data_IF_200782141710
#
_entry.id   IF_200782141710
#
_cell.length_a   1.000
_cell.length_b   1.000
_cell.length_c   1.000
_cell.angle_alpha   90.00
_cell.angle_beta   90.00
_cell.angle_gamma   90.00
#
_symmetry.space_group_name_H-M   'P 1'
#
loop_
_entity.id
_entity.type
_entity.pdbx_description
1 polymer ?
#
# COMPACT_ATOMS: atom_id res chain seq x y z
N UNK A 1 -10.27 16.67 0.65
CA UNK A 1 -9.26 16.51 -0.55
C UNK A 1 -9.04 14.39 -1.06
N UNK A 2 -9.36 13.80 -2.36
CA UNK A 2 -9.65 12.81 -2.68
C UNK A 2 -7.62 12.19 -2.27
N UNK A 3 -6.74 12.54 -3.02
CA UNK A 3 -5.45 12.55 -2.94
C UNK A 3 -4.96 13.00 -1.49
N UNK A 4 -5.33 13.35 -0.44
CA UNK A 4 -4.85 13.04 0.52
C UNK A 4 -5.67 11.95 1.26
N UNK A 5 -6.90 11.66 1.06
CA UNK A 5 -7.56 10.82 1.59
C UNK A 5 -6.82 9.29 1.03
N UNK A 6 -5.96 9.10 -0.12
CA UNK A 6 -5.99 8.28 -0.77
C UNK A 6 -4.35 7.96 -0.42
N UNK A 7 -3.69 9.40 -0.16
CA UNK A 7 -2.36 8.75 0.63
C UNK A 7 -2.19 8.48 1.79
N UNK A 8 -3.13 8.84 2.82
CA UNK A 8 -3.31 8.15 3.88
C UNK A 8 -3.37 6.82 3.96
N UNK A 9 -4.78 5.91 3.11
CA UNK A 9 -5.15 5.21 2.98
C UNK A 9 -3.74 4.52 2.89
N UNK A 10 -3.10 4.46 1.52
CA UNK A 10 -1.72 3.49 1.12
C UNK A 10 -0.98 3.67 2.13
N UNK A 11 -0.81 4.54 2.60
CA UNK A 11 0.30 4.48 3.78
C UNK A 11 0.35 3.09 4.98
N UNK A 12 -0.67 2.65 5.23
CA UNK A 12 -1.45 1.33 6.15
C UNK A 12 -0.87 0.50 5.09
N UNK A 13 -0.87 0.12 3.86
CA UNK A 13 -0.71 -0.93 3.08
C UNK A 13 1.21 -0.72 2.61
N UNK A 14 1.77 0.18 2.99
CA UNK A 14 3.12 -0.30 2.88
C UNK A 14 3.65 -0.41 4.68
N UNK A 15 2.96 -0.01 5.77
CA UNK A 15 3.08 -0.03 6.90
C UNK A 15 3.35 -2.04 6.98
N UNK A 16 1.58 -2.13 6.43
CA UNK A 16 1.77 -3.75 6.44
C UNK A 16 2.87 -4.34 5.61
N UNK A 17 2.95 -3.81 4.80
CA UNK A 17 4.03 -4.32 3.84
C UNK A 17 5.70 -4.56 4.94
N UNK A 18 5.98 -3.54 5.15
CA UNK A 18 7.40 -3.27 6.26
C UNK A 18 7.05 -4.44 7.41
N UNK A 19 6.15 -4.73 7.70
CA UNK A 19 6.00 -5.40 8.84
C UNK A 19 6.06 -6.91 8.50
N UNK A 20 5.28 -7.15 7.40
CA UNK A 20 6.05 -8.54 6.78
C UNK A 20 7.23 -9.11 6.14
N UNK A 21 7.76 -7.77 6.27
CA UNK A 21 8.99 -8.20 5.71
C UNK A 21 10.26 -8.39 6.99
N UNK A 22 9.98 -7.30 7.97
CA UNK A 22 10.37 -7.62 9.15
C UNK A 22 10.18 -8.64 9.71
N UNK A 23 9.05 -9.57 9.83
CA UNK A 23 8.72 -10.85 10.12
C UNK A 23 9.67 -12.21 9.35
N UNK A 24 9.49 -11.72 8.02
CA UNK A 24 10.38 -12.78 7.33
C UNK A 24 12.18 -12.37 7.64
N UNK A 25 12.33 -11.51 7.98
CA UNK A 25 13.77 -10.82 8.48
C UNK A 25 14.27 -11.65 9.97
N UNK A 26 12.74 -12.12 10.64
CA UNK A 26 13.36 -12.12 12.25
C UNK A 26 14.11 -13.87 12.29
N UNK A 27 13.84 -14.86 11.40
CA UNK A 27 14.60 -16.06 11.73
C UNK A 27 15.93 -16.13 10.64
N UNK A 28 16.17 -14.87 10.08
CA UNK A 28 17.27 -14.48 9.11
C UNK A 28 18.03 -13.99 9.84
N UNK A 29 17.97 -13.63 11.36
CA UNK A 29 18.91 -12.92 11.96
C UNK A 29 18.44 -11.26 12.31
N UNK A 30 17.38 -11.05 11.71
CA UNK A 30 16.37 -9.54 12.11
C UNK A 30 15.94 -9.21 13.00
N UNK A 31 15.81 -8.00 13.30
CA UNK A 31 15.77 -7.40 14.76
C UNK A 31 14.28 -7.47 15.57
N UNK A 32 13.87 -7.53 16.33
CA UNK A 32 12.54 -7.60 16.98
C UNK A 32 12.03 -6.03 17.01
N UNK A 33 12.77 -5.39 17.29
CA UNK A 33 12.50 -3.58 17.69
C UNK A 33 12.13 -3.48 16.20
N UNK A 34 12.54 -3.42 14.98
CA UNK A 34 12.48 -3.25 13.60
C UNK A 34 10.74 -3.47 13.63
N UNK A 35 10.51 -4.78 13.96
CA UNK A 35 9.08 -4.87 13.50
C UNK A 35 7.95 -4.62 14.10
N UNK A 36 8.24 -4.24 15.84
CA UNK A 36 8.04 -3.71 16.59
C UNK A 36 7.43 -2.23 16.53
N UNK A 37 8.63 -1.93 15.66
CA UNK A 37 8.46 -0.30 15.63
C UNK A 37 7.07 0.10 14.24
N UNK A 38 7.47 -0.61 13.35
CA UNK A 38 6.16 -0.77 12.32
C UNK A 38 5.02 -1.22 13.08
N UNK A 39 4.88 -2.30 13.76
CA UNK A 39 3.36 -2.53 14.78
C UNK A 39 3.04 -1.00 15.23
N UNK A 40 3.90 -0.22 15.78
CA UNK A 40 3.87 0.53 16.31
C UNK A 40 2.92 1.81 15.39
N UNK A 41 3.67 1.92 14.31
CA UNK A 41 3.84 2.91 13.11
C UNK A 41 2.07 2.00 12.66
N UNK A 42 1.76 1.26 12.12
CA UNK A 42 0.65 0.76 12.27
C UNK A 42 -0.85 0.86 12.60
N UNK A 43 -0.52 0.53 13.83
CA UNK A 43 -1.59 1.13 15.28
C UNK A 43 -2.07 2.60 15.12
N UNK A 44 -0.54 3.53 15.03
CA UNK A 44 -0.89 4.85 15.04
C UNK A 44 -1.98 5.24 13.31
N UNK A 45 -1.30 4.44 12.69
CA UNK A 45 -2.29 4.89 11.18
C UNK A 45 -3.64 4.40 11.45
N UNK A 46 -3.74 3.38 12.02
CA UNK A 46 -5.17 2.55 11.87
C UNK A 46 -6.06 3.93 13.07
N UNK A 47 -5.66 4.36 14.27
CA UNK A 47 -6.48 5.11 14.74
C UNK A 47 -6.64 6.62 14.48
N UNK A 48 -5.85 6.54 13.42
CA UNK A 48 -6.10 8.22 12.35
C UNK A 48 -6.70 7.77 11.00
N UNK A 49 -7.42 6.70 10.98
CA UNK A 49 -8.10 6.22 9.66
C UNK A 49 -9.51 6.20 9.87
N UNK A 50 -9.91 7.29 8.94
CA UNK A 50 -11.11 7.90 9.14
C UNK A 50 -11.73 7.09 7.89
N UNK A 51 -12.93 6.50 8.27
CA UNK A 51 -14.24 6.04 7.71
C UNK A 51 -14.79 6.63 6.85
N UNK A 52 -14.56 7.95 5.99
CA UNK A 52 -15.18 8.95 5.88
C UNK A 52 -13.60 8.90 4.57
N UNK A 53 -12.42 8.62 4.35
CA UNK A 53 -11.03 8.69 3.26
C UNK A 53 -11.46 7.60 2.89
N UNK A 54 -11.96 6.36 3.70
CA UNK A 54 -12.02 5.07 3.29
C UNK A 54 -13.10 4.97 2.07
N UNK A 55 -14.79 5.31 2.57
CA UNK A 55 -16.00 5.27 1.45
C UNK A 55 -14.85 6.23 0.72
N UNK A 56 -14.58 7.77 0.36
CA UNK A 56 -14.24 8.47 -0.19
C UNK A 56 -13.46 7.56 -1.41
N UNK A 57 -12.41 6.98 -0.90
CA UNK A 57 -11.36 6.13 -2.01
C UNK A 57 -12.21 5.11 -2.86
N UNK A 58 -13.07 4.32 -1.60
CA UNK A 58 -14.00 3.08 -2.19
C UNK A 58 -15.35 4.00 -3.40
N UNK A 59 -15.51 4.87 -3.04
CA UNK A 59 -16.15 5.88 -4.19
C UNK A 59 -15.31 5.80 -5.74
N UNK A 60 -14.44 6.64 -5.07
CA UNK A 60 -14.16 7.66 -6.62
C UNK A 60 -12.81 6.44 -7.65
N UNK A 61 -12.76 5.27 -6.71
CA UNK A 61 -11.33 4.65 -6.99
C UNK A 61 -11.40 4.17 -9.08
N UNK A 62 -12.92 3.20 -8.81
CA UNK A 62 -13.64 2.86 -10.08
C UNK A 62 -13.76 4.15 -11.12
N UNK A 63 -13.71 5.15 -10.97
CA UNK A 63 -13.71 6.51 -11.96
C UNK A 63 -12.84 6.32 -12.92
N UNK A 64 -11.49 6.11 -11.89
CA UNK A 64 -9.94 6.55 -12.57
C UNK A 64 -9.66 5.88 -13.86
N UNK A 65 -10.13 4.73 -14.80
CA UNK A 65 -10.11 4.58 -15.90
C UNK A 65 -10.30 5.83 -16.88
N UNK A 66 -11.62 6.49 -16.48
CA UNK A 66 -12.79 7.26 -17.29
C UNK A 66 -11.97 8.46 -17.34
N UNK A 67 -11.28 8.53 -16.52
CA UNK A 67 -10.23 10.41 -16.64
C UNK A 67 -8.83 9.82 -17.30
N UNK A 68 -8.33 8.79 -16.84
CA UNK A 68 -6.74 8.39 -17.21
C UNK A 68 -7.10 8.45 -18.67
N UNK A 69 -8.58 7.67 -19.44
CA UNK A 69 -8.65 8.15 -21.19
C UNK A 69 -8.67 9.33 -21.47
N UNK A 70 -9.72 10.70 -20.70
CA UNK A 70 -9.57 11.98 -21.05
C UNK A 70 -8.29 12.58 -20.97
N UNK A 71 -7.36 12.27 -19.79
CA UNK A 71 -6.39 12.22 -19.52
C UNK A 71 -4.63 12.25 -20.19
N UNK A 72 -5.22 11.47 -21.02
CA UNK A 72 -3.85 10.51 -21.94
C UNK A 72 -3.08 10.02 -20.75
N UNK A 73 -3.70 9.28 -19.57
CA UNK A 73 -2.49 8.63 -18.21
C UNK A 73 -3.57 7.39 -18.34
N UNK A 74 -3.35 6.72 -18.77
CA UNK A 74 -3.66 5.22 -18.35
C UNK A 74 -3.51 4.83 -17.01
N UNK A 75 -4.12 4.47 -16.05
CA UNK A 75 -3.97 3.89 -14.42
C UNK A 75 -3.98 2.14 -15.09
N UNK A 76 -2.69 1.66 -14.60
CA UNK A 76 -2.91 0.36 -14.74
C UNK A 76 -4.14 -0.20 -14.29
N UNK A 77 -4.56 -1.40 -14.58
CA UNK A 77 -5.86 -1.87 -14.25
C UNK A 77 -5.94 -2.64 -12.84
N UNK A 78 -4.69 -3.04 -12.72
CA UNK A 78 -4.05 -4.08 -11.59
C UNK A 78 -3.84 -2.88 -9.99
N UNK A 79 -3.37 -1.94 -10.68
CA UNK A 79 -2.98 -0.69 -9.57
C UNK A 79 -4.74 -0.71 -8.85
N UNK A 80 -5.19 -0.06 -9.74
CA UNK A 80 -7.01 0.60 -9.11
C UNK A 80 -7.89 -1.02 -8.65
N UNK A 81 -6.95 -2.58 -9.23
CA UNK A 81 -7.64 -3.53 -8.29
C UNK A 81 -6.90 -3.63 -7.24
N UNK A 82 -5.70 -3.16 -6.83
CA UNK A 82 -4.89 -3.26 -5.26
C UNK A 82 -5.72 -2.37 -4.27
N UNK A 83 -6.20 -1.53 -5.08
CA UNK A 83 -6.60 -0.10 -4.11
C UNK A 83 -7.87 -0.10 -3.46
N UNK A 84 -8.40 -0.75 -4.44
CA UNK A 84 -10.11 -1.14 -3.89
C UNK A 84 -10.13 -2.29 -3.01
N UNK A 85 -9.34 -3.58 -3.26
CA UNK A 85 -9.18 -4.48 -2.40
C UNK A 85 -8.45 -4.50 -0.99
N UNK A 86 -7.43 -3.51 -1.23
CA UNK A 86 -6.90 -2.63 0.15
C UNK A 86 -8.08 -1.89 0.70
N UNK A 87 -9.27 -1.08 0.22
CA UNK A 87 -9.83 0.29 1.13
C UNK A 87 -10.82 -1.08 1.66
N UNK A 88 -11.22 -1.80 0.73
CA UNK A 88 -12.59 -2.78 1.17
C UNK A 88 -11.44 -3.40 2.46
N UNK A 89 -10.09 -3.57 2.95
CA UNK A 89 -10.11 -4.15 4.35
C UNK A 89 -9.83 -3.31 4.92
N UNK A 90 -9.85 -2.24 4.59
CA UNK A 90 -9.83 -0.96 5.53
C UNK A 90 -11.13 -0.40 6.33
N UNK A 91 -12.53 -1.22 5.37
CA UNK A 91 -13.67 -1.05 6.46
C UNK A 91 -12.94 -1.66 7.71
N UNK A 92 -12.97 -2.93 7.85
CA UNK A 92 -12.43 -3.65 9.27
C UNK A 92 -10.73 -3.58 9.79
N UNK A 93 -10.27 -2.25 9.97
CA UNK A 93 -9.10 -1.98 10.19
C UNK A 93 -8.46 -2.54 11.62
N UNK A 94 -9.17 -2.95 12.27
CA UNK A 94 -8.66 -3.63 13.56
C UNK A 94 -8.27 -5.56 13.53
N UNK A 95 -8.74 -5.74 12.37
CA UNK A 95 -8.88 -7.00 11.87
C UNK A 95 -7.11 -7.33 10.63
N UNK A 96 -6.77 -6.16 10.38
CA UNK A 96 -5.81 -5.80 9.21
C UNK A 96 -4.28 -6.86 9.16
N UNK A 97 -4.01 -6.26 10.92
CA UNK A 97 -2.73 -6.86 11.03
C UNK A 97 -2.74 -8.73 11.18
N UNK A 98 -4.05 -9.33 11.88
CA UNK A 98 -4.43 -10.49 11.51
C UNK A 98 -4.93 -11.33 10.42
N UNK A 99 -4.86 -10.21 9.80
CA UNK A 99 -5.46 -10.76 8.09
C UNK A 99 -4.87 -11.40 7.52
N UNK A 100 -4.88 -12.77 6.68
CA UNK A 100 -3.68 -13.20 5.84
C UNK A 100 -3.80 -13.07 4.89
N UNK A 101 -4.97 -12.42 4.41
CA UNK A 101 -5.51 -12.18 2.79
C UNK A 101 -5.36 -10.57 2.80
N UNK A 102 -4.99 -9.60 3.56
CA UNK A 102 -4.35 -8.46 4.03
C UNK A 102 -2.84 -8.75 3.63
N UNK A 103 -2.21 -9.54 4.23
CA UNK A 103 -0.79 -9.39 4.33
C UNK A 103 -0.26 -10.23 3.00
N UNK A 104 -1.14 -11.18 2.12
CA UNK A 104 -1.19 -11.49 0.79
C UNK A 104 -1.47 -10.77 -0.20
N UNK A 105 -2.13 -10.05 0.24
CA UNK A 105 -2.35 -8.77 -0.92
C UNK A 105 -1.65 -7.73 -1.08
N UNK A 106 -1.11 -7.31 0.12
CA UNK A 106 0.30 -6.46 0.08
C UNK A 106 1.28 -6.78 -0.65
N UNK A 107 1.63 -8.45 -0.11
CA UNK A 107 2.62 -9.11 -0.79
C UNK A 107 2.94 -9.65 -2.06
N UNK A 108 1.77 -10.11 -2.69
CA UNK A 108 1.40 -10.17 -4.38
C UNK A 108 1.40 -9.12 -5.19
N UNK A 109 1.38 -7.82 -4.45
CA UNK A 109 1.70 -6.49 -5.09
C UNK A 109 3.17 -6.60 -5.44
N UNK A 110 3.86 -6.80 -4.53
CA UNK A 110 5.19 -6.72 -4.42
C UNK A 110 5.85 -7.46 -5.40
N UNK A 111 5.32 -8.87 -5.48
CA UNK A 111 5.79 -9.82 -6.16
C UNK A 111 5.41 -9.55 -7.74
N UNK A 112 3.83 -8.62 -8.22
CA UNK A 112 3.92 -8.64 -9.14
C UNK A 112 4.70 -7.61 -9.73
N UNK A 113 4.80 -6.39 -9.14
CA UNK A 113 5.78 -5.57 -9.46
C UNK A 113 7.66 -5.74 -9.68
N UNK A 114 7.92 -6.45 -9.13
CA UNK A 114 9.24 -7.21 -8.98
C UNK A 114 9.47 -8.40 -9.44
N UNK A 115 8.55 -9.21 -9.47
CA UNK A 115 8.96 -10.92 -10.06
C UNK A 115 9.76 -10.90 -11.05
N UNK A 116 9.94 -10.39 -12.36
CA UNK A 116 10.98 -10.12 -13.33
C UNK A 116 12.05 -9.57 -12.76
N UNK A 117 12.27 -9.08 -11.51
CA UNK A 117 13.82 -8.49 -11.74
C UNK A 117 14.23 -9.04 -10.52
N UNK A 118 13.68 -10.01 -10.15
CA UNK A 118 13.94 -10.88 -8.88
C UNK A 118 13.98 -9.93 -7.33
N UNK A 119 13.64 -8.98 -7.30
CA UNK A 119 14.20 -7.90 -6.06
C UNK A 119 13.42 -7.85 -5.18
N UNK A 120 12.02 -8.38 -5.17
CA UNK A 120 10.99 -8.98 -4.26
C UNK A 120 11.42 -9.21 -3.16
N UNK A 121 11.17 -8.13 -1.92
CA UNK A 121 11.56 -8.82 -0.62
C UNK A 121 10.78 -9.52 0.04
N UNK A 122 9.50 -9.81 -0.45
CA UNK A 122 8.80 -11.33 0.09
C UNK A 122 9.50 -12.28 -0.03
N UNK A 123 9.90 -12.66 -1.80
CA UNK A 123 10.53 -13.24 -2.31
C UNK A 123 11.93 -13.69 -2.08
N UNK A 124 12.86 -12.68 -2.36
CA UNK A 124 14.35 -13.01 -2.44
C UNK A 124 14.46 -12.14 -1.14
N UNK A 125 15.21 -13.69 -0.57
CA UNK A 125 16.18 -13.53 0.55
C UNK A 125 17.42 -12.49 0.28
N UNK A 126 17.78 -12.79 -0.80
CA UNK A 126 19.10 -11.45 -1.22
C UNK A 126 18.58 -10.06 -0.86
N UNK A 127 17.74 -9.67 -1.11
CA UNK A 127 16.74 -8.61 -1.80
C UNK A 127 16.54 -8.01 0.03
N UNK A 128 16.10 -8.89 0.65
CA UNK A 128 15.80 -8.85 2.31
C UNK A 128 17.02 -8.87 3.20
N UNK A 129 17.74 -9.53 2.99
CA UNK A 129 18.96 -8.75 3.44
C UNK A 129 19.86 -8.01 3.27
N UNK A 130 19.60 -7.11 2.30
CA UNK A 130 20.13 -5.43 1.82
C UNK A 130 19.22 -4.61 2.28
N UNK A 131 17.72 -5.10 2.95
CA UNK A 131 16.58 -4.06 3.82
C UNK A 131 17.90 -3.20 5.20
N UNK A 132 17.45 -1.98 5.33
CA UNK A 132 18.13 -1.55 6.13
C UNK A 132 17.04 -1.59 7.21
N UNK A 133 15.75 -1.95 7.63
CA UNK A 133 14.37 -1.72 8.72
C UNK A 133 13.25 -0.84 8.40
N UNK A 134 13.58 0.17 6.79
CA UNK A 134 12.86 0.64 6.28
C UNK A 134 12.29 0.57 4.82
N UNK A 135 11.36 0.13 4.35
CA UNK A 135 11.10 0.82 2.99
C UNK A 135 10.64 2.07 2.95
N UNK A 136 11.00 3.22 2.91
CA UNK A 136 10.65 4.71 3.15
C UNK A 136 9.49 4.64 2.11
N UNK A 137 9.07 5.92 2.09
CA UNK A 137 7.98 6.60 1.02
C UNK A 137 7.83 5.31 -0.03
N UNK A 138 9.19 4.74 -0.80
CA UNK A 138 9.63 4.14 -1.75
C UNK A 138 9.44 2.70 -1.60
N UNK A 139 8.25 2.45 -0.96
CA UNK A 139 7.14 1.30 -2.06
C UNK A 139 6.64 2.31 -3.34
N UNK A 140 7.77 2.02 -4.45
CA UNK A 140 7.73 3.15 -5.95
C UNK A 140 6.44 1.98 -6.72
N UNK A 141 5.55 2.01 -5.83
CA UNK A 141 3.92 1.16 -6.53
C UNK A 141 3.60 2.87 -7.48
N UNK A 142 4.23 3.64 -7.90
CA UNK A 142 4.32 4.66 -8.83
C UNK A 142 2.87 5.20 -8.61
N UNK A 143 2.49 5.36 -7.17
CA UNK A 143 1.51 6.00 -6.74
C UNK A 143 1.35 7.64 -6.72
N UNK A 144 2.56 8.48 -6.91
CA UNK A 144 2.36 9.37 -7.53
C UNK A 144 1.93 10.13 -8.73
N UNK A 145 2.04 8.86 -9.58
CA UNK A 145 1.09 8.94 -10.62
C UNK A 145 -0.43 9.05 -10.14
N UNK A 146 -1.23 8.17 -9.76
CA UNK A 146 -2.22 8.21 -9.39
C UNK A 146 -2.68 9.28 -8.34
N UNK A 147 -1.93 9.22 -7.56
CA UNK A 147 -1.94 10.98 -6.77
C UNK A 147 -2.22 12.23 -7.48
N UNK A 148 -1.43 12.49 -8.64
CA UNK A 148 -1.84 13.32 -9.31
C UNK A 148 -2.50 13.26 -10.81
N UNK A 149 -3.39 12.07 -10.76
CA UNK A 149 -4.52 11.94 -11.65
C UNK A 149 -5.87 12.14 -10.43
N UNK A 150 -5.64 11.81 -9.28
CA UNK A 150 -6.56 11.77 -8.01
C UNK A 150 -6.86 13.32 -7.58
N UNK A 151 -5.92 14.03 -7.57
CA UNK A 151 -5.45 15.54 -7.46
C UNK A 151 -6.41 16.67 -9.05
N UNK A 152 -5.94 15.99 -9.98
CA UNK A 152 -6.47 16.24 -11.16
C UNK A 152 -8.13 16.55 -11.02
N UNK A 153 -8.77 14.95 -10.19
CA UNK A 153 -9.72 15.28 -9.87
C UNK A 153 -10.78 15.33 -9.12
N UNK A 154 -10.14 16.20 -8.28
CA UNK A 154 -11.01 17.23 -7.15
C UNK A 154 -10.75 18.30 -7.19
N UNK A 155 -9.88 18.93 -8.22
CA UNK A 155 -10.08 20.35 -9.08
C UNK A 155 -10.71 20.28 -10.05
N UNK A 156 -11.66 18.91 -10.87
CA UNK A 156 -12.94 19.01 -11.99
C UNK A 156 -14.05 19.97 -11.28
N UNK A 157 -14.91 20.59 -12.05
CA UNK A 157 -15.70 21.12 -11.73
C UNK A 157 -17.00 20.56 -11.66
#
# INVERSE_FOLDING_TARGET
>A
MLGAAFSRLMHGAVILYNIRVAELMLPEGGKLDVRDAHFAAFTTWRDRLSPADVDLVIRRIGELPALGAITRHSVDPHAISFVRRWAERCLSPDTLLSDPRAAALVGDREVFLKGASGTSRIVSRKARARWRGESGSALDYRWHVARRCLNDLAAAP
#
